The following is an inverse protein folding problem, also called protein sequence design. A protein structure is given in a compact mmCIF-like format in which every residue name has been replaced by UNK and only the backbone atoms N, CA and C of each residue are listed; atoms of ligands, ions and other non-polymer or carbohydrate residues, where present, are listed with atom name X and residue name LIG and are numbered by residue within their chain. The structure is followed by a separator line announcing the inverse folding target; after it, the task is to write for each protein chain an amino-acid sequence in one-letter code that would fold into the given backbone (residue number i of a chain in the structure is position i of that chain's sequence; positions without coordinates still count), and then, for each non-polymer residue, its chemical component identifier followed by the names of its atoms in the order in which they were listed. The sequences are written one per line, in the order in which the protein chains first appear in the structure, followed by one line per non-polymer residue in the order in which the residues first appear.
data_IF_165627770222
#
_entry.id   IF_165627770222
#
_cell.length_a   1.000
_cell.length_b   1.000
_cell.length_c   1.000
_cell.angle_alpha   90.00
_cell.angle_beta   90.00
_cell.angle_gamma   90.00
#
_symmetry.space_group_name_H-M   'P 1'
#
loop_
_entity.id
_entity.type
_entity.pdbx_description
1 polymer ?
#
# COMPACT_ATOMS: atom_id res chain seq x y z
N UNK A 1 24.37 5.60 0.25
CA UNK A 1 23.57 4.70 0.89
C UNK A 1 23.48 5.04 2.26
N UNK A 2 24.05 6.43 2.60
CA UNK A 2 24.15 6.72 4.08
C UNK A 2 23.29 7.64 4.79
N UNK A 3 22.01 8.51 3.74
CA UNK A 3 20.81 8.87 3.84
C UNK A 3 19.60 7.98 3.48
N UNK A 4 19.56 6.99 3.88
CA UNK A 4 17.95 6.08 4.37
C UNK A 4 17.33 6.89 5.55
N UNK A 5 17.80 7.35 6.33
CA UNK A 5 17.14 7.86 7.41
C UNK A 5 16.85 8.89 7.46
N UNK A 6 17.10 10.53 6.46
CA UNK A 6 17.28 11.38 6.61
C UNK A 6 15.49 11.42 5.34
N UNK A 7 14.34 11.68 5.96
CA UNK A 7 13.02 11.94 5.45
C UNK A 7 12.78 13.07 4.39
N UNK A 8 14.12 14.27 4.53
CA UNK A 8 14.11 15.60 4.05
C UNK A 8 15.02 15.37 2.60
N UNK A 9 15.59 14.18 2.12
CA UNK A 9 15.63 14.11 0.94
C UNK A 9 14.88 14.06 -0.38
N UNK A 10 15.17 15.22 -1.48
CA UNK A 10 13.87 15.15 -2.51
C UNK A 10 14.23 13.95 -3.21
N UNK A 11 13.77 13.37 -4.10
CA UNK A 11 13.79 11.74 -5.19
C UNK A 11 13.27 12.65 -6.26
N UNK A 12 13.41 12.35 -7.76
CA UNK A 12 12.56 11.94 -8.74
C UNK A 12 11.29 11.11 -8.85
N UNK A 13 10.37 11.64 -9.15
CA UNK A 13 9.35 10.19 -9.36
C UNK A 13 9.76 9.34 -10.02
N UNK A 14 9.31 8.18 -9.59
CA UNK A 14 9.19 6.91 -10.31
C UNK A 14 8.42 7.39 -11.64
N UNK A 15 8.62 6.85 -13.30
CA UNK A 15 7.76 7.52 -14.05
C UNK A 15 8.02 5.74 -15.10
N UNK A 16 6.67 5.69 -15.93
CA UNK A 16 7.01 4.21 -16.27
C UNK A 16 8.19 3.91 -17.60
N UNK A 17 8.75 5.22 -17.81
CA UNK A 17 9.60 5.36 -18.97
C UNK A 17 10.81 5.32 -18.76
N UNK A 18 11.31 5.58 -17.07
CA UNK A 18 12.02 5.39 -16.48
C UNK A 18 12.43 4.25 -15.63
N UNK A 19 11.39 3.33 -15.62
CA UNK A 19 11.70 2.30 -15.06
C UNK A 19 12.07 0.98 -16.10
N UNK A 20 11.05 1.55 -17.36
CA UNK A 20 11.71 0.15 -18.75
C UNK A 20 13.04 0.67 -19.21
N UNK A 21 13.07 1.41 -19.07
CA UNK A 21 14.62 1.74 -19.38
C UNK A 21 16.00 1.68 -18.47
N UNK A 22 15.58 1.65 -17.11
CA UNK A 22 16.42 0.50 -15.64
C UNK A 22 16.17 -1.23 -16.27
N UNK A 23 15.09 -1.25 -16.55
CA UNK A 23 14.95 -2.76 -17.06
C UNK A 23 15.77 -3.52 -18.09
N UNK A 24 15.68 -2.53 -18.33
CA UNK A 24 16.15 -2.95 -20.34
C UNK A 24 17.84 -2.43 -20.34
N UNK A 25 18.24 -1.62 -19.46
CA UNK A 25 19.61 -1.78 -18.71
C UNK A 25 20.45 -2.87 -18.20
N UNK A 26 19.50 -3.28 -17.32
CA UNK A 26 20.11 -4.42 -16.37
C UNK A 26 20.02 -5.70 -17.18
N UNK A 27 18.93 -5.77 -18.40
CA UNK A 27 18.88 -7.30 -19.07
C UNK A 27 19.92 -7.45 -19.90
N UNK A 28 20.67 -6.07 -20.42
CA UNK A 28 21.74 -6.45 -20.95
C UNK A 28 23.38 -6.62 -20.20
N UNK A 29 23.17 -6.69 -18.79
CA UNK A 29 24.14 -6.84 -18.22
C UNK A 29 24.57 -8.70 -17.46
N UNK A 30 25.71 -9.05 -17.80
CA UNK A 30 25.93 -10.45 -18.11
C UNK A 30 25.92 -10.98 -16.86
N UNK A 31 26.14 -10.65 -15.73
CA UNK A 31 26.00 -11.15 -14.28
C UNK A 31 24.78 -10.82 -13.23
N UNK A 32 24.38 -11.85 -12.72
CA UNK A 32 23.28 -11.31 -11.90
C UNK A 32 23.19 -10.55 -10.70
N UNK A 33 24.73 -10.81 -9.97
CA UNK A 33 25.42 -9.74 -9.34
C UNK A 33 24.95 -8.39 -9.52
N UNK A 34 25.59 -7.96 -10.60
CA UNK A 34 25.52 -6.77 -10.93
C UNK A 34 24.06 -6.00 -11.41
N UNK A 35 23.31 -6.78 -12.53
CA UNK A 35 21.68 -6.85 -12.23
C UNK A 35 21.46 -6.65 -10.81
N UNK A 36 21.51 -6.84 -9.63
CA UNK A 36 21.02 -6.98 -8.54
C UNK A 36 20.91 -5.70 -7.84
N UNK A 37 22.78 -5.24 -8.22
CA UNK A 37 23.39 -4.06 -7.72
C UNK A 37 22.22 -2.86 -7.99
N UNK A 38 22.89 -3.19 -9.53
CA UNK A 38 21.93 -1.95 -10.17
C UNK A 38 20.19 -1.28 -9.62
N UNK A 39 19.80 -3.05 -9.16
CA UNK A 39 18.15 -2.54 -9.10
C UNK A 39 17.70 -1.93 -8.15
N UNK A 40 19.44 -2.55 -7.07
CA UNK A 40 19.45 -2.16 -5.60
C UNK A 40 18.94 -0.46 -5.38
N UNK A 41 19.83 -0.09 -6.28
CA UNK A 41 20.22 1.58 -6.16
C UNK A 41 18.98 2.04 -6.46
N UNK A 42 17.73 1.82 -7.75
CA UNK A 42 16.50 2.19 -7.80
C UNK A 42 15.38 1.45 -6.61
N UNK A 43 16.01 0.30 -5.74
CA UNK A 43 14.39 0.20 -5.16
C UNK A 43 13.39 -0.82 -5.70
N UNK A 44 14.50 -1.58 -6.73
CA UNK A 44 13.64 -2.58 -7.87
C UNK A 44 13.92 -3.62 -7.29
N UNK A 45 13.16 -4.64 -7.89
CA UNK A 45 13.05 -6.18 -8.20
C UNK A 45 13.25 -6.28 -10.17
N UNK A 46 13.97 -7.63 -10.04
CA UNK A 46 13.74 -8.41 -11.90
C UNK A 46 12.61 -8.37 -11.79
N UNK A 47 11.60 -7.70 -11.72
CA UNK A 47 10.22 -8.37 -12.37
C UNK A 47 9.92 -6.88 -12.85
N UNK A 48 9.38 -7.06 -14.46
CA UNK A 48 8.27 -6.32 -14.99
C UNK A 48 7.33 -6.56 -14.48
N UNK A 49 6.91 -5.05 -14.15
CA UNK A 49 5.54 -5.04 -14.22
C UNK A 49 4.56 -4.82 -15.32
N UNK A 50 3.77 -5.99 -14.93
CA UNK A 50 2.55 -5.85 -16.23
C UNK A 50 1.72 -4.57 -16.61
N UNK A 51 1.61 -3.52 -15.47
CA UNK A 51 1.10 -2.96 -15.74
C UNK A 51 1.65 -1.30 -16.85
N UNK A 52 2.82 -1.42 -16.99
CA UNK A 52 3.72 -0.64 -17.84
C UNK A 52 3.43 -1.14 -18.95
N UNK A 53 3.01 -2.13 -19.44
CA UNK A 53 2.65 -2.79 -20.47
C UNK A 53 1.35 -1.83 -21.90
N UNK A 54 0.61 -1.62 -20.83
CA UNK A 54 -0.82 -0.99 -21.06
C UNK A 54 -0.29 0.48 -22.34
N UNK A 55 -0.89 0.70 -22.77
CA UNK A 55 -0.85 2.02 -23.31
C UNK A 55 -1.62 3.02 -22.38
N UNK A 56 -1.03 4.33 -21.93
CA UNK A 56 -1.33 5.20 -21.16
C UNK A 56 -1.86 4.74 -19.75
N UNK A 57 -1.49 4.12 -19.40
CA UNK A 57 -1.56 3.55 -18.01
C UNK A 57 0.12 3.70 -17.04
N UNK A 58 -0.22 4.79 -15.98
CA UNK A 58 0.98 4.81 -15.06
C UNK A 58 0.54 4.24 -13.55
N UNK A 59 1.05 3.14 -13.79
CA UNK A 59 0.85 2.11 -12.27
C UNK A 59 1.84 3.21 -11.09
N UNK A 60 2.66 4.08 -11.23
CA UNK A 60 3.20 5.04 -10.53
C UNK A 60 2.26 6.38 -9.63
N UNK A 61 1.47 6.85 -10.56
CA UNK A 61 0.32 7.62 -10.76
C UNK A 61 -0.71 6.88 -9.88
N UNK A 62 -0.78 5.55 -10.37
CA UNK A 62 -1.99 5.11 -9.22
C UNK A 62 -1.51 4.53 -7.67
N UNK A 63 -0.53 4.60 -7.65
CA UNK A 63 0.19 4.01 -6.40
C UNK A 63 -0.34 5.27 -5.02
N UNK A 64 -0.75 5.28 -4.15
CA UNK A 64 -0.96 5.62 -2.89
C UNK A 64 0.11 5.50 -1.79
N UNK A 65 0.27 6.02 -1.00
CA UNK A 65 0.85 6.11 0.24
C UNK A 65 0.45 4.52 1.21
N UNK A 66 0.36 3.35 1.63
CA UNK A 66 0.24 2.35 2.17
C UNK A 66 0.19 2.34 4.06
N UNK A 67 -0.73 3.48 4.37
CA UNK A 67 -1.02 3.69 5.94
C UNK A 67 -0.63 2.16 6.70
N UNK A 68 -1.51 0.77 6.22
CA UNK A 68 -1.53 -0.16 7.01
C UNK A 68 -0.23 -0.64 7.14
N UNK A 69 0.96 -0.95 6.15
CA UNK A 69 1.35 -1.59 5.88
C UNK A 69 2.81 -1.09 6.69
N UNK A 70 3.06 0.05 5.61
CA UNK A 70 4.21 1.32 6.20
C UNK A 70 3.71 2.11 7.23
N UNK A 71 2.77 2.25 7.98
CA UNK A 71 2.64 3.39 9.01
C UNK A 71 2.64 2.46 10.40
N UNK A 72 1.18 1.70 10.13
CA UNK A 72 1.26 1.40 11.61
C UNK A 72 1.33 -0.47 11.79
N UNK A 73 1.93 -1.57 11.00
CA UNK A 73 2.75 -2.10 10.72
C UNK A 73 4.07 -2.44 11.15
N UNK A 74 4.54 -1.36 10.14
CA UNK A 74 5.60 -1.34 9.97
C UNK A 74 6.36 -0.47 10.76
N UNK A 75 6.64 0.96 10.88
CA UNK A 75 6.89 1.90 11.50
C UNK A 75 6.63 1.49 13.12
N UNK A 76 5.27 1.71 13.11
CA UNK A 76 4.92 1.42 14.76
C UNK A 76 5.38 -0.25 14.99
N UNK A 77 4.46 -1.46 14.17
CA UNK A 77 4.78 -2.09 14.80
C UNK A 77 5.81 -3.10 14.92
N UNK A 78 6.74 -2.85 13.55
CA UNK A 78 7.96 -4.16 13.54
C UNK A 78 9.28 -3.01 14.57
N UNK A 79 8.65 -1.31 14.58
CA UNK A 79 10.32 -0.39 15.29
C UNK A 79 9.94 0.13 16.56
N UNK A 80 9.03 1.37 16.20
CA UNK A 80 9.00 2.15 17.72
C UNK A 80 8.03 1.97 19.00
N UNK A 81 7.35 0.77 18.52
CA UNK A 81 6.39 -0.27 19.82
C UNK A 81 7.74 -1.57 19.89
N UNK A 82 7.88 -2.68 19.71
CA UNK A 82 9.41 -2.95 19.63
C UNK A 82 10.06 -2.65 21.25
N UNK A 83 10.68 -1.40 20.65
CA UNK A 83 11.85 -0.18 21.09
C UNK A 83 11.20 0.01 22.53
N UNK A 84 10.29 0.65 22.06
CA UNK A 84 9.03 0.71 23.38
C UNK A 84 9.44 0.02 24.74
N UNK A 85 8.78 -1.29 23.74
CA UNK A 85 8.74 -2.47 25.11
C UNK A 85 10.21 -2.95 25.33
N UNK A 86 11.35 -2.65 25.02
CA UNK A 86 12.69 -2.83 25.57
C UNK A 86 12.93 -1.72 26.52
N UNK A 87 12.78 -0.23 26.25
CA UNK A 87 12.40 0.23 27.28
C UNK A 87 11.76 0.06 28.77
N UNK A 88 10.72 -0.57 28.50
CA UNK A 88 9.97 -0.63 30.06
C UNK A 88 10.60 -2.05 30.46
N UNK A 89 11.15 -2.95 29.98
CA UNK A 89 11.78 -4.16 30.17
C UNK A 89 12.84 -4.21 30.96
N UNK A 90 13.70 -2.86 30.66
CA UNK A 90 14.83 -2.57 30.85
C UNK A 90 14.41 -1.76 32.65
N UNK A 91 13.61 -1.22 32.70
CA UNK A 91 12.93 -0.50 33.72
C UNK A 91 12.32 -1.21 35.02
N UNK A 92 11.62 -2.52 34.28
CA UNK A 92 11.24 -3.78 34.92
C UNK A 92 9.71 -3.73 35.14
N UNK A 93 9.35 -4.63 35.04
CA UNK A 93 7.85 -5.68 35.02
C UNK A 93 6.80 -4.84 35.66
N UNK A 94 7.40 -3.71 36.85
CA UNK A 94 5.95 -2.86 37.21
C UNK A 94 5.68 -1.91 36.47
N UNK A 95 7.19 -1.49 35.87
CA UNK A 95 6.34 -0.61 34.60
C UNK A 95 5.65 -0.79 33.23
N UNK A 96 5.66 -2.47 33.17
CA UNK A 96 5.41 -2.70 31.74
C UNK A 96 3.86 -2.80 32.86
N UNK A 97 3.48 -3.71 34.08
CA UNK A 97 2.41 -3.89 34.43
C UNK A 97 1.39 -2.28 34.39
N UNK A 98 1.82 -1.45 34.93
CA UNK A 98 1.52 0.16 34.60
C UNK A 98 0.92 0.43 33.56
N UNK A 99 1.86 -0.18 32.30
CA UNK A 99 1.23 0.39 31.21
C UNK A 99 0.06 -0.53 30.40
N UNK A 100 -0.50 -1.91 31.07
CA UNK A 100 -0.75 -2.33 30.94
C UNK A 100 -2.05 -2.49 31.77
N UNK A 101 -2.13 -1.96 32.92
CA UNK A 101 -2.97 -1.52 33.81
C UNK A 101 -4.12 -0.17 33.38
N UNK A 102 -3.07 0.78 32.76
CA UNK A 102 -3.52 1.55 31.94
C UNK A 102 -4.68 1.22 30.23
N UNK A 103 -4.31 0.33 29.76
CA UNK A 103 -4.84 0.15 28.82
C UNK A 103 -6.19 -0.84 28.79
N UNK A 104 -5.85 -1.80 30.21
CA UNK A 104 -7.44 -2.53 30.84
C UNK A 104 -7.92 -1.86 31.70
N UNK A 105 -7.95 -0.13 31.79
CA UNK A 105 -9.10 0.60 32.52
C UNK A 105 -9.17 1.24 31.72
N UNK A 106 -8.81 1.48 30.41
CA UNK A 106 -9.32 2.77 29.60
C UNK A 106 -10.27 2.64 28.94
N UNK A 107 -11.31 3.48 29.04
CA UNK A 107 -12.85 3.75 28.88
C UNK A 107 -13.28 2.69 26.89
N UNK A 108 -14.21 1.84 26.78
CA UNK A 108 -14.31 1.69 25.54
C UNK A 108 -15.07 2.76 25.09
N UNK A 109 -14.41 2.37 23.68
CA UNK A 109 -14.88 3.75 22.53
C UNK A 109 -15.71 2.72 21.34
N UNK A 110 -16.44 3.15 20.51
CA UNK A 110 -16.70 2.82 19.30
C UNK A 110 -15.74 3.11 18.53
N UNK A 111 -15.51 1.63 17.21
CA UNK A 111 -14.36 1.79 16.77
C UNK A 111 -12.85 2.13 17.10
N UNK A 112 -12.38 1.62 18.38
CA UNK A 112 -11.37 1.82 19.22
C UNK A 112 -11.13 0.25 19.76
N UNK A 113 -10.28 -0.63 19.54
CA UNK A 113 -10.49 -1.96 20.08
C UNK A 113 -9.61 -1.72 21.79
N UNK A 114 -10.17 -2.51 22.35
CA UNK A 114 -10.19 -2.75 24.01
C UNK A 114 -8.97 -4.10 24.01
N UNK A 115 -8.01 -3.88 24.90
CA UNK A 115 -6.52 -4.52 25.23
C UNK A 115 -6.90 -4.73 26.69
N UNK A 116 -6.39 -6.63 27.07
CA UNK A 116 -6.34 -6.49 28.63
C UNK A 116 -4.72 -6.48 28.37
N UNK A 117 -4.02 -5.42 28.07
CA UNK A 117 -2.76 -5.47 27.78
C UNK A 117 -1.63 -5.54 26.47
N UNK A 118 -1.00 -5.01 26.70
CA UNK A 118 -0.11 -4.65 25.11
C UNK A 118 1.26 -5.21 25.25
N UNK A 119 1.42 -4.65 26.56
CA UNK A 119 3.29 -5.03 27.08
C UNK A 119 3.80 -6.79 26.35
N UNK A 120 2.83 -7.63 26.37
CA UNK A 120 3.43 -9.24 26.01
C UNK A 120 2.94 -8.98 24.54
N UNK A 121 2.10 -8.16 23.68
CA UNK A 121 1.76 -9.22 22.26
C UNK A 121 2.94 -8.45 21.50
N UNK A 122 3.13 -10.16 21.24
CA UNK A 122 4.24 -10.69 20.17
C UNK A 122 4.06 -10.07 18.44
N UNK A 123 2.69 -10.40 18.12
CA UNK A 123 2.05 -10.27 17.01
C UNK A 123 0.57 -9.79 17.12
N UNK A 124 0.45 -8.45 15.69
CA UNK A 124 -1.21 -8.24 15.74
C UNK A 124 -1.40 -7.64 14.32
N UNK A 125 -2.33 -7.48 14.03
CA UNK A 125 -3.41 -6.76 12.79
C UNK A 125 -2.61 -5.30 12.94
N UNK A 126 -2.59 -4.86 11.47
CA UNK A 126 -2.04 -3.38 11.46
C UNK A 126 -3.33 -2.46 12.12
N UNK A 127 -4.55 -2.42 12.23
CA UNK A 127 -5.36 -1.88 12.53
C UNK A 127 -5.37 -1.85 14.40
N UNK A 128 -4.98 -3.31 14.94
CA UNK A 128 -4.72 -3.10 16.43
C UNK A 128 -3.47 -2.26 16.61
N UNK A 129 -2.71 -2.35 15.47
CA UNK A 129 -1.32 -1.89 15.97
C UNK A 129 -1.58 -0.10 15.64
N UNK A 130 -2.49 0.44 15.32
CA UNK A 130 -2.95 1.73 15.13
C UNK A 130 -3.87 2.44 15.97
N UNK A 131 -4.11 1.41 16.63
CA UNK A 131 -4.76 1.58 17.60
C UNK A 131 -4.21 1.49 19.48
N UNK A 132 -3.17 0.99 19.62
CA UNK A 132 -2.07 1.07 20.17
C UNK A 132 -1.21 1.72 20.16
N UNK A 133 -0.78 2.42 18.69
CA UNK A 133 -0.28 3.22 18.80
C UNK A 133 -1.07 4.72 19.54
N UNK A 134 -2.52 5.16 19.39
CA UNK A 134 -3.16 5.94 19.67
C UNK A 134 -3.26 6.38 21.35
N UNK A 135 -3.18 4.75 21.64
CA UNK A 135 -3.20 4.96 22.86
C UNK A 135 -1.98 5.08 24.37
N UNK A 136 -0.52 4.49 23.83
CA UNK A 136 0.36 4.65 24.14
C UNK A 136 0.80 5.74 24.94
N UNK A 137 1.08 6.70 24.04
CA UNK A 137 1.37 7.98 24.57
C UNK A 137 0.24 8.30 26.21
N UNK A 138 -0.80 7.92 25.65
CA UNK A 138 -1.01 8.48 27.36
C UNK A 138 -1.45 7.28 28.49
N UNK A 139 -1.02 6.10 27.84
CA UNK A 139 -0.82 4.68 28.85
C UNK A 139 0.85 5.07 29.23
N UNK A 140 1.84 5.83 28.78
CA UNK A 140 3.03 6.14 29.03
C UNK A 140 3.24 7.02 29.68
N UNK A 141 2.61 8.07 30.09
CA UNK A 141 2.30 9.43 31.00
C UNK A 141 3.09 9.57 32.45
N UNK A 142 4.25 9.44 32.77
CA UNK A 142 5.00 9.27 34.20
C UNK A 142 5.12 8.15 33.95
N UNK A 143 5.61 6.94 33.11
CA UNK A 143 6.16 5.59 33.63
C UNK A 143 7.38 6.00 33.21
N UNK A 144 7.39 6.42 31.54
CA UNK A 144 8.47 6.81 30.78
C UNK A 144 9.34 7.77 30.90
N UNK A 145 9.62 8.86 32.17
CA UNK A 145 10.02 10.12 31.96
C UNK A 145 11.39 10.25 31.99
N UNK A 146 11.91 11.61 31.83
CA UNK A 146 13.46 11.46 31.28
C UNK A 146 14.87 11.73 31.98
N UNK A 147 13.75 11.78 33.32
CA UNK A 147 15.28 11.55 34.29
C UNK A 147 15.72 9.90 34.87
N UNK A 148 14.20 9.44 34.39
CA UNK A 148 14.61 7.96 34.37
C UNK A 148 15.19 6.86 33.41
N UNK A 149 14.33 7.50 32.36
CA UNK A 149 15.03 7.13 30.64
C UNK A 149 14.62 8.07 29.49
N UNK A 150 16.20 8.85 29.46
CA UNK A 150 16.37 9.94 28.12
C UNK A 150 16.38 9.34 27.10
N UNK A 151 15.89 8.17 26.96
CA UNK A 151 16.22 7.39 25.55
C UNK A 151 14.93 6.73 24.88
N UNK A 152 13.97 6.07 26.03
CA UNK A 152 12.89 5.89 26.16
C UNK A 152 11.61 7.28 26.12
N UNK A 153 12.68 8.28 26.79
CA UNK A 153 11.70 9.55 26.74
C UNK A 153 11.64 10.41 25.47
N UNK A 154 13.01 10.35 25.03
CA UNK A 154 12.94 10.56 23.48
C UNK A 154 12.30 9.72 22.17
N UNK A 155 12.15 8.73 22.38
CA UNK A 155 10.75 7.93 21.99
C UNK A 155 10.07 8.08 21.77
N UNK A 156 9.56 8.74 23.45
CA UNK A 156 8.03 9.23 22.89
C UNK A 156 7.77 10.58 22.33
N UNK A 157 8.71 11.18 22.30
CA UNK A 157 8.72 12.27 21.77
C UNK A 157 8.78 12.24 20.31
N UNK A 158 9.45 11.05 19.79
CA UNK A 158 9.53 10.31 17.96
C UNK A 158 7.72 10.02 17.93
N UNK A 159 7.38 8.93 19.09
CA UNK A 159 5.54 8.53 18.72
C UNK A 159 5.23 9.34 18.92
N UNK A 160 4.80 10.74 19.48
CA UNK A 160 4.15 11.94 19.76
C UNK A 160 4.28 12.55 18.08
N UNK A 161 5.30 12.70 17.58
CA UNK A 161 5.69 13.41 16.07
C UNK A 161 4.94 11.92 14.94
N UNK A 162 5.31 10.76 14.78
CA UNK A 162 4.54 9.85 14.02
C UNK A 162 2.92 10.13 14.22
N UNK A 163 2.77 9.59 15.42
CA UNK A 163 0.86 10.12 15.58
C UNK A 163 0.51 11.35 14.83
N UNK A 164 1.13 11.99 14.67
CA UNK A 164 0.97 13.99 14.01
C UNK A 164 0.77 13.27 12.37
N UNK A 165 2.00 12.83 12.29
CA UNK A 165 2.20 12.52 10.81
C UNK A 165 0.87 11.46 10.43
N UNK A 166 0.65 10.29 10.51
CA UNK A 166 -0.55 9.44 10.34
C UNK A 166 -1.89 10.10 10.53
N UNK A 167 -1.97 11.05 11.52
CA UNK A 167 -3.20 11.95 11.70
C UNK A 167 -3.64 12.74 10.43
N UNK A 168 -2.29 13.44 10.18
CA UNK A 168 -2.57 14.51 9.02
C UNK A 168 -2.65 13.73 7.61
N UNK A 169 -2.01 12.43 7.68
CA UNK A 169 -1.78 11.51 5.98
C UNK A 169 -2.82 10.92 6.37
N UNK A 170 -4.14 10.21 7.30
CA UNK A 170 -4.95 9.84 7.51
C UNK A 170 -6.16 11.01 7.04
N UNK A 171 -6.21 11.70 6.98
CA UNK A 171 -7.19 12.92 6.89
C UNK A 171 -8.25 12.39 5.76
N UNK A 172 -9.45 12.18 5.20
CA UNK A 172 -10.19 11.90 4.23
C UNK A 172 -10.16 13.26 3.21
N UNK A 173 -9.87 14.47 3.47
CA UNK A 173 -10.16 15.56 2.96
C UNK A 173 -8.78 16.43 3.41
N UNK A 174 -8.23 16.67 2.18
CA UNK A 174 -6.82 17.24 2.64
C UNK A 174 -7.16 18.83 2.05
N UNK A 175 -6.59 19.84 2.55
CA UNK A 175 -6.70 21.27 2.26
C UNK A 175 -5.06 21.79 2.09
N UNK A 176 -5.23 22.60 1.19
CA UNK A 176 -3.52 22.96 1.46
C UNK A 176 -2.93 23.33 2.48
N UNK A 177 -3.30 23.70 3.93
CA UNK A 177 -3.24 23.91 5.12
C UNK A 177 -3.16 22.81 5.88
N UNK A 178 -3.94 21.95 5.70
CA UNK A 178 -3.22 20.44 6.42
C UNK A 178 -2.22 19.49 5.53
N UNK A 179 -2.12 19.71 4.23
CA UNK A 179 -1.02 19.46 3.18
C UNK A 179 0.39 20.04 4.02
N UNK A 180 0.58 21.50 4.60
CA UNK A 180 1.64 22.11 4.47
C UNK A 180 1.70 21.76 5.89
N UNK A 181 0.90 21.88 6.57
CA UNK A 181 1.20 20.95 8.23
C UNK A 181 1.61 20.12 8.12
N UNK A 182 0.77 18.75 7.59
CA UNK A 182 1.05 17.32 7.41
C UNK A 182 2.84 16.97 7.01
N UNK A 183 3.21 17.83 6.22
CA UNK A 183 4.61 17.93 5.33
C UNK A 183 5.62 18.42 6.44
N UNK A 184 5.51 19.33 7.53
CA UNK A 184 6.08 19.68 8.57
C UNK A 184 6.39 18.44 9.48
N UNK A 185 5.68 17.56 9.81
CA UNK A 185 6.03 16.77 10.71
C UNK A 185 7.35 15.87 10.00
N UNK A 186 7.29 15.55 8.98
CA UNK A 186 7.96 14.30 8.19
C UNK A 186 9.37 14.77 8.48
N UNK A 187 10.23 16.25 8.29
CA UNK A 187 11.33 16.05 8.63
C UNK A 187 11.48 16.58 10.03
N UNK A 188 10.40 16.81 11.08
CA UNK A 188 10.81 16.93 12.84
C UNK A 188 10.54 15.07 12.88
N UNK A 189 10.28 14.40 12.24
CA UNK A 189 10.31 13.25 12.51
C UNK A 189 11.73 12.17 12.21
N UNK A 190 12.06 12.91 10.99
CA UNK A 190 13.33 12.61 11.31
C UNK A 190 14.56 12.61 12.02
N UNK A 191 14.13 14.23 12.56
CA UNK A 191 15.06 14.78 12.97
C UNK A 191 14.96 14.01 14.39
N UNK A 192 13.92 13.80 15.06
CA UNK A 192 13.34 13.43 16.51
C UNK A 192 13.87 11.73 16.70
N UNK A 193 13.66 10.58 15.51
CA UNK A 193 14.49 9.78 15.46
C UNK A 193 16.17 9.83 15.63
N UNK A 194 16.84 10.57 14.53
CA UNK A 194 18.03 11.00 14.54
C UNK A 194 18.74 11.47 16.05
N UNK A 195 17.91 12.02 16.38
CA UNK A 195 18.11 12.57 17.96
C UNK A 195 18.41 11.51 19.02
N UNK A 196 16.98 9.98 18.84
CA UNK A 196 16.66 9.26 19.69
C UNK A 196 18.35 7.95 19.17
N UNK A 197 18.84 7.77 18.11
CA UNK A 197 19.59 7.14 17.68
C UNK A 197 21.35 7.38 18.50
N UNK A 198 21.16 8.89 18.48
CA UNK A 198 22.39 9.47 18.88
C UNK A 198 22.73 9.59 21.00
N UNK A 199 21.54 9.32 21.19
CA UNK A 199 21.87 8.99 23.09
C UNK A 199 22.60 7.55 23.09
N UNK A 200 23.84 7.76 24.36
CA UNK A 200 24.20 6.79 24.48
C UNK A 200 23.87 5.65 25.28
N UNK A 201 24.28 4.30 24.84
CA UNK A 201 23.38 3.09 25.56
C UNK A 201 21.86 3.19 25.03
N UNK A 202 21.70 3.67 23.73
CA UNK A 202 20.45 2.81 23.41
C UNK A 202 21.47 1.69 22.28
N UNK A 203 21.07 0.42 23.27
CA UNK A 203 21.43 -0.95 22.51
C UNK A 203 20.41 -0.83 21.13
N UNK A 204 21.17 -0.17 20.40
CA UNK A 204 19.88 -0.55 18.98
C UNK A 204 19.99 -1.72 18.44
N UNK A 205 18.54 -2.12 18.42
CA UNK A 205 18.31 -3.14 17.56
C UNK A 205 19.33 -2.62 16.27
N UNK A 206 20.26 -3.12 15.41
CA UNK A 206 20.39 -3.09 15.17
C UNK A 206 19.82 -3.07 13.20
N UNK A 207 19.02 -3.82 13.61
CA UNK A 207 17.24 -4.21 13.02
C UNK A 207 16.04 -3.21 13.00
N UNK A 208 16.66 -1.95 13.60
CA UNK A 208 15.71 -0.97 13.27
C UNK A 208 16.52 0.02 11.54
N UNK A 209 17.32 0.09 11.60
CA UNK A 209 17.68 0.60 10.30
C UNK A 209 17.59 -0.65 9.17
N UNK A 210 17.66 -1.71 9.34
CA UNK A 210 17.88 -2.49 8.49
C UNK A 210 16.03 -2.47 7.81
N UNK A 211 15.21 -2.44 8.42
CA UNK A 211 13.73 -2.83 7.96
C UNK A 211 13.11 -1.01 7.95
N UNK A 212 13.44 -0.25 8.40
CA UNK A 212 13.27 1.14 7.96
C UNK A 212 14.24 1.30 6.33
N UNK A 213 15.17 0.31 6.02
CA UNK A 213 15.69 0.64 4.87
C UNK A 213 15.27 0.09 3.84
N UNK A 214 14.61 -1.50 4.20
CA UNK A 214 13.77 -2.58 3.27
C UNK A 214 12.44 -1.33 2.95
N UNK A 215 12.23 -0.71 3.94
CA UNK A 215 10.68 -0.34 3.95
C UNK A 215 10.85 0.77 2.82
N UNK A 216 12.00 1.25 2.59
CA UNK A 216 12.42 2.55 2.13
C UNK A 216 12.93 2.19 0.49
N UNK A 217 13.43 1.39 0.48
CA UNK A 217 13.78 0.11 -0.79
C UNK A 217 12.94 -0.24 -1.54
N UNK A 218 11.46 -0.50 -0.94
CA UNK A 218 10.56 -1.34 -1.14
C UNK A 218 9.64 -0.23 -2.12
N UNK A 219 10.01 1.09 -1.48
CA UNK A 219 8.70 2.31 -1.89
C UNK A 219 9.13 1.69 -3.91
N UNK A 220 7.79 2.20 -4.19
CA UNK A 220 7.82 2.41 -6.00
C UNK A 220 8.02 3.63 -6.28
N UNK A 221 8.22 4.81 -5.07
CA UNK A 221 8.50 6.03 -5.94
C UNK A 221 9.08 6.90 -4.34
N UNK A 222 10.32 6.56 -3.92
CA UNK A 222 11.18 7.11 -2.92
C UNK A 222 10.99 8.43 -2.57
N UNK A 223 10.54 8.41 -1.07
CA UNK A 223 10.26 9.17 -0.12
C UNK A 223 9.29 10.45 -0.42
N UNK A 224 9.02 10.52 -1.53
CA UNK A 224 8.14 11.83 -1.57
C UNK A 224 6.54 11.18 -1.25
N UNK A 225 6.39 11.15 -0.22
CA UNK A 225 5.61 10.53 0.76
C UNK A 225 4.38 11.47 0.44
N UNK A 226 4.76 13.11 0.53
CA UNK A 226 3.99 14.01 0.42
C UNK A 226 3.42 14.30 -0.69
N UNK A 227 3.62 13.81 -1.74
CA UNK A 227 3.21 13.76 -2.88
C UNK A 227 2.30 12.46 -3.07
N UNK A 228 2.41 11.93 -2.37
CA UNK A 228 1.57 9.95 -2.57
C UNK A 228 0.43 9.91 -1.73
N UNK A 229 0.22 11.08 -1.02
CA UNK A 229 -1.10 11.14 0.08
C UNK A 229 -2.00 12.11 -1.21
N UNK A 230 -1.48 12.87 -1.75
CA UNK A 230 -2.27 13.90 -2.87
C UNK A 230 -2.99 12.92 -3.84
N UNK A 231 -2.10 12.21 -4.43
CA UNK A 231 -2.48 11.19 -5.07
C UNK A 231 -3.54 10.31 -4.76
N UNK A 232 -3.62 9.71 -3.65
CA UNK A 232 -4.81 8.89 -2.93
C UNK A 232 -6.63 10.01 -3.33
N UNK A 233 -6.30 10.92 -2.93
CA UNK A 233 -7.29 11.53 -2.56
C UNK A 233 -7.55 11.89 -4.52
N UNK A 234 -7.08 12.49 -5.50
CA UNK A 234 -7.24 12.67 -6.85
C UNK A 234 -7.61 11.32 -7.32
N UNK A 235 -6.76 10.47 -6.82
CA UNK A 235 -7.53 8.88 -7.73
C UNK A 235 -9.12 8.66 -7.00
N UNK A 236 -9.56 8.78 -5.73
CA UNK A 236 -10.69 8.58 -5.38
C UNK A 236 -11.54 9.52 -5.72
N UNK A 237 -11.38 11.39 -5.75
CA UNK A 237 -12.15 12.21 -6.82
C UNK A 237 -12.08 11.84 -8.29
N UNK A 238 -11.27 11.30 -8.81
CA UNK A 238 -11.31 10.79 -10.00
C UNK A 238 -12.30 9.42 -10.42
N UNK A 239 -12.23 8.63 -9.39
CA UNK A 239 -13.12 7.61 -9.30
C UNK A 239 -14.82 7.61 -9.02
N UNK A 240 -14.69 8.91 -8.31
CA UNK A 240 -16.42 9.26 -7.59
C UNK A 240 -16.87 10.22 -8.54
N UNK A 241 -16.18 10.92 -9.71
CA UNK A 241 -16.00 12.12 -10.85
C UNK A 241 -16.37 10.93 -11.88
N UNK A 242 -15.88 9.56 -12.31
CA UNK A 242 -15.97 8.15 -13.13
C UNK A 242 -17.25 8.10 -13.02
N UNK A 243 -17.31 7.59 -11.67
CA UNK A 243 -18.94 6.82 -11.39
C UNK A 243 -20.23 7.62 -11.26
N UNK A 244 -19.97 8.63 -11.08
CA UNK A 244 -21.32 9.86 -11.67
C UNK A 244 -20.96 10.28 -12.79
N UNK A 245 -20.04 10.25 -14.04
CA UNK A 245 -20.48 10.20 -15.09
C UNK A 245 -21.02 9.03 -15.56
N UNK A 246 -20.72 7.74 -15.00
CA UNK A 246 -21.53 6.28 -15.68
C UNK A 246 -22.75 6.53 -15.35
N UNK A 247 -23.03 6.89 -13.90
CA UNK A 247 -24.87 6.78 -13.67
C UNK A 247 -25.20 7.73 -14.22
N UNK A 248 -24.72 9.69 -14.80
CA UNK A 248 -25.42 10.00 -15.73
C UNK A 248 -25.89 9.51 -17.32
N UNK A 249 -24.68 8.98 -17.37
CA UNK A 249 -25.09 8.20 -18.60
C UNK A 249 -26.21 7.12 -19.05
N UNK A 250 -26.08 6.54 -17.76
CA UNK A 250 -27.41 5.46 -17.17
C UNK A 250 -28.46 5.93 -17.28
N UNK A 251 -28.56 6.75 -16.66
CA UNK A 251 -29.26 8.09 -16.73
C UNK A 251 -30.39 7.91 -18.05
N UNK A 252 -29.39 8.75 -18.80
CA UNK A 252 -30.02 9.48 -20.09
C UNK A 252 -30.36 8.35 -21.42
N UNK A 253 -30.07 7.15 -20.93
CA UNK A 253 -30.16 5.54 -21.87
C UNK A 253 -31.44 4.82 -21.42
N UNK A 254 -32.40 5.50 -19.87
CA UNK A 254 -33.29 5.07 -19.60
C UNK A 254 -34.27 6.02 -20.21
N UNK A 255 -34.07 7.33 -20.65
CA UNK A 255 -35.05 8.25 -21.23
C UNK A 255 -35.37 8.08 -22.66
N UNK A 256 -34.46 7.20 -23.34
CA UNK A 256 -34.71 7.08 -25.02
C UNK A 256 -35.52 5.29 -24.81
N UNK A 257 -36.40 5.71 -23.96
CA UNK A 257 -38.00 4.85 -24.81
C UNK A 257 -38.67 5.40 -25.43
N UNK A 258 -38.31 5.99 -26.91
CA UNK A 258 -39.40 5.68 -27.79
C UNK A 258 -38.44 6.15 -29.03
N UNK A 259 -39.58 5.25 -29.87
CA UNK A 259 -39.36 4.78 -31.23
C UNK A 259 -37.93 5.38 -32.16
N UNK A 260 -37.83 3.56 -33.01
CA UNK A 260 -37.38 3.25 -34.00
C UNK A 260 -35.92 3.41 -34.43
N UNK A 261 -34.75 2.83 -34.13
CA UNK A 261 -33.93 2.55 -35.59
C UNK A 261 -33.21 1.31 -34.80
N UNK A 262 -33.53 -0.09 -35.67
CA UNK A 262 -32.62 -1.30 -35.25
C UNK A 262 -31.25 -1.09 -35.44
N UNK A 263 -30.73 -1.23 -34.31
CA UNK A 263 -29.24 -2.04 -34.32
C UNK A 263 -29.16 -2.15 -32.53
N UNK A 264 -28.60 -3.98 -33.11
CA UNK A 264 -29.01 -4.84 -31.98
C UNK A 264 -28.18 -4.43 -30.98
N UNK A 265 -28.91 -4.83 -29.65
CA UNK A 265 -28.30 -4.18 -28.49
C UNK A 265 -27.81 -5.46 -28.25
N UNK A 266 -26.09 -5.52 -28.31
CA UNK A 266 -25.15 -6.52 -27.57
C UNK A 266 -25.33 -6.25 -26.37
N UNK A 267 -25.23 -7.09 -25.01
CA UNK A 267 -25.66 -6.94 -23.73
C UNK A 267 -23.98 -6.76 -23.30
N UNK A 268 -24.32 -5.88 -22.19
CA UNK A 268 -22.69 -5.44 -21.43
C UNK A 268 -22.25 -6.61 -20.94
N UNK A 269 -21.58 -7.61 -21.03
CA UNK A 269 -21.07 -8.60 -19.79
C UNK A 269 -20.13 -7.44 -18.58
N UNK A 270 -20.68 -7.12 -17.60
CA UNK A 270 -19.88 -6.62 -16.47
C UNK A 270 -20.80 -5.54 -15.39
N UNK A 271 -20.99 -5.91 -14.31
CA UNK A 271 -21.33 -4.63 -13.33
C UNK A 271 -20.78 -3.47 -12.84
N UNK A 272 -20.46 -3.13 -11.77
CA UNK A 272 -19.90 -1.86 -11.43
C UNK A 272 -18.29 -1.72 -11.11
N UNK A 273 -17.66 -3.23 -11.42
CA UNK A 273 -16.63 -3.25 -11.45
C UNK A 273 -15.88 -3.69 -12.71
N UNK A 274 -16.75 -4.11 -13.59
CA UNK A 274 -15.87 -3.62 -14.84
C UNK A 274 -17.09 -4.22 -15.88
N UNK A 275 -16.33 -4.00 -17.11
CA UNK A 275 -17.38 -3.52 -18.33
C UNK A 275 -16.11 -3.88 -19.44
N UNK A 276 -16.78 -5.44 -20.19
CA UNK A 276 -15.91 -6.27 -21.39
C UNK A 276 -16.32 -5.54 -22.31
N UNK A 277 -15.42 -4.21 -22.58
CA UNK A 277 -16.08 -3.16 -24.43
C UNK A 277 -14.57 -3.33 -24.69
N UNK A 278 -13.61 -3.04 -24.62
CA UNK A 278 -12.44 -2.57 -25.08
C UNK A 278 -11.98 -3.31 -26.19
N UNK A 279 -12.26 -3.12 -27.88
CA UNK A 279 -11.30 -3.47 -28.50
C UNK A 279 -10.22 -3.85 -28.64
N UNK A 280 -9.60 -4.85 -28.06
CA UNK A 280 -7.76 -5.01 -28.10
C UNK A 280 -7.65 -5.84 -29.02
N UNK A 281 -6.21 -6.00 -29.73
CA UNK A 281 -6.12 -6.66 -30.94
C UNK A 281 -5.97 -7.94 -30.11
N UNK A 282 -7.06 -8.91 -30.88
CA UNK A 282 -7.20 -10.37 -30.70
C UNK A 282 -5.77 -10.84 -30.53
N UNK A 283 -5.76 -11.88 -29.71
CA UNK A 283 -4.30 -12.40 -29.34
C UNK A 283 -4.72 -13.92 -28.94
N UNK A 284 -4.18 -14.96 -29.50
CA UNK A 284 -4.26 -16.20 -29.34
C UNK A 284 -4.13 -16.32 -27.96
N UNK A 285 -4.46 -17.85 -27.81
CA UNK A 285 -3.89 -18.24 -26.39
C UNK A 285 -2.27 -18.71 -26.08
N UNK A 286 -1.93 -19.09 -27.42
CA UNK A 286 -0.51 -19.60 -27.96
C UNK A 286 0.26 -18.60 -27.95
N UNK A 287 -0.08 -17.52 -28.44
CA UNK A 287 0.52 -16.33 -28.93
C UNK A 287 0.66 -15.43 -27.25
N UNK A 288 -0.16 -15.51 -26.51
CA UNK A 288 -0.37 -15.14 -24.94
C UNK A 288 0.90 -15.90 -24.22
N UNK A 289 0.45 -17.22 -24.05
CA UNK A 289 1.55 -17.89 -23.53
C UNK A 289 3.17 -17.59 -23.89
N UNK A 290 3.40 -17.88 -25.08
CA UNK A 290 4.79 -17.87 -26.05
C UNK A 290 5.32 -16.19 -25.30
N UNK A 291 4.20 -15.12 -25.51
CA UNK A 291 4.72 -13.69 -25.38
C UNK A 291 5.28 -13.72 -23.59
N UNK A 292 4.33 -14.14 -22.70
CA UNK A 292 4.60 -14.48 -21.39
C UNK A 292 5.65 -15.39 -20.78
N UNK A 293 6.46 -15.97 -21.64
CA UNK A 293 7.32 -17.42 -21.28
C UNK A 293 6.70 -18.28 -20.16
N UNK A 294 5.04 -18.39 -20.25
CA UNK A 294 4.37 -19.06 -19.58
C UNK A 294 4.76 -21.09 -19.61
N UNK A 295 4.83 -21.02 -18.75
CA UNK A 295 5.06 -22.84 -18.97
C UNK A 295 3.59 -23.51 -19.31
N UNK A 296 3.44 -24.95 -20.01
CA UNK A 296 2.37 -25.35 -20.69
C UNK A 296 1.52 -25.32 -19.50
N UNK A 297 1.96 -25.68 -18.31
CA UNK A 297 0.87 -25.85 -17.26
C UNK A 297 0.00 -24.51 -16.83
N UNK A 298 0.82 -23.70 -16.92
CA UNK A 298 0.34 -22.51 -16.49
C UNK A 298 -0.49 -21.63 -17.35
N UNK A 299 -0.53 -21.83 -19.10
CA UNK A 299 -1.15 -21.23 -19.68
C UNK A 299 -2.27 -22.30 -19.94
N UNK A 300 -2.50 -23.91 -19.69
CA UNK A 300 -3.28 -24.60 -19.53
C UNK A 300 -4.39 -23.83 -18.03
N UNK A 301 -3.62 -23.62 -16.94
CA UNK A 301 -4.64 -23.48 -15.80
C UNK A 301 -5.33 -21.97 -15.82
N UNK A 302 -4.66 -20.88 -16.83
CA UNK A 302 -4.87 -19.76 -17.11
C UNK A 302 -6.52 -20.05 -17.84
N UNK A 303 -6.47 -20.59 -19.09
CA UNK A 303 -7.29 -20.90 -20.00
C UNK A 303 -8.59 -21.38 -19.02
N UNK A 304 -8.50 -22.35 -18.48
CA UNK A 304 -9.59 -23.05 -17.04
C UNK A 304 -9.97 -22.00 -16.67
N UNK A 305 -9.28 -20.95 -15.30
CA UNK A 305 -9.63 -20.42 -14.73
C UNK A 305 -10.38 -19.33 -14.95
N UNK A 306 -9.83 -18.72 -16.77
CA UNK A 306 -10.47 -17.62 -17.78
C UNK A 306 -12.31 -18.35 -17.96
N UNK A 307 -12.06 -19.65 -18.76
CA UNK A 307 -13.82 -20.17 -18.84
C UNK A 307 -14.39 -20.59 -17.89
N UNK A 308 -13.66 -20.39 -16.59
CA UNK A 308 -14.46 -20.88 -15.58
C UNK A 308 -15.00 -19.66 -15.19
N UNK A 309 -14.14 -18.26 -15.01
CA UNK A 309 -14.49 -17.02 -14.65
C UNK A 309 -15.81 -16.64 -15.93
N UNK A 310 -15.72 -16.78 -17.11
CA UNK A 310 -16.83 -16.39 -18.39
C UNK A 310 -18.11 -16.79 -18.05
N UNK A 311 -17.95 -18.53 -17.49
CA UNK A 311 -19.39 -19.33 -17.39
C UNK A 311 -19.84 -18.72 -16.03
N UNK A 312 -19.12 -18.42 -14.80
CA UNK A 312 -20.19 -17.73 -13.96
C UNK A 312 -20.60 -16.20 -14.35
N UNK A 313 -19.49 -15.79 -14.85
CA UNK A 313 -20.22 -13.84 -15.66
C UNK A 313 -21.27 -13.99 -15.68
N UNK A 314 -21.36 -14.64 -16.95
CA UNK A 314 -22.54 -15.02 -17.96
C UNK A 314 -24.13 -15.07 -17.26
N UNK A 315 -23.51 -16.58 -16.49
CA UNK A 315 -24.90 -16.86 -15.64
C UNK A 315 -25.34 -15.97 -14.84
N UNK A 316 -24.10 -15.18 -13.48
CA UNK A 316 -24.79 -14.36 -12.60
C UNK A 316 -25.48 -12.62 -13.35
N UNK A 317 -25.10 -12.71 -15.15
CA UNK A 317 -25.57 -11.57 -15.58
C UNK A 317 -27.26 -11.89 -16.72
N UNK A 318 -27.51 -13.10 -15.77
CA UNK A 318 -28.27 -13.90 -16.88
C UNK A 318 -28.22 -13.87 -18.46
N UNK A 319 -27.01 -14.05 -18.62
CA UNK A 319 -27.09 -14.30 -19.99
C UNK A 319 -26.89 -15.87 -20.41
N UNK A 320 -27.15 -16.46 -21.30
CA UNK A 320 -27.60 -17.83 -21.61
C UNK A 320 -25.98 -18.32 -21.99
N UNK A 321 -25.61 -19.39 -21.57
CA UNK A 321 -24.20 -20.10 -22.10
C UNK A 321 -24.45 -20.47 -23.42
N UNK A 322 -23.48 -19.89 -23.95
CA UNK A 322 -22.87 -21.05 -25.40
C UNK A 322 -23.69 -22.22 -25.79
N UNK A 323 -24.27 -22.51 -26.46
CA UNK A 323 -25.22 -24.39 -26.40
C UNK A 323 -25.46 -24.83 -25.32
N UNK A 324 -25.84 -23.81 -24.48
CA UNK A 324 -25.94 -24.32 -22.79
C UNK A 324 -25.07 -25.01 -21.94
N UNK A 325 -23.77 -25.11 -22.65
CA UNK A 325 -22.96 -25.60 -21.77
C UNK A 325 -21.72 -24.65 -21.71
N UNK A 326 -20.94 -24.91 -20.35
CA UNK A 326 -19.83 -24.29 -19.85
C UNK A 326 -18.90 -23.86 -20.64
N UNK A 327 -18.48 -22.76 -21.11
CA UNK A 327 -17.52 -22.47 -22.03
C UNK A 327 -15.75 -23.33 -21.71
N UNK A 328 -15.69 -23.68 -23.23
CA UNK A 328 -14.45 -24.37 -23.43
C UNK A 328 -12.92 -23.46 -23.81
N UNK A 329 -12.12 -22.59 -23.82
CA UNK A 329 -11.65 -22.12 -25.28
C UNK A 329 -10.75 -23.04 -25.34
N UNK A 330 -10.35 -23.40 -26.85
CA UNK A 330 -9.18 -23.80 -27.62
C UNK A 330 -7.57 -23.42 -27.66
N UNK A 331 -6.54 -24.04 -27.76
CA UNK A 331 -5.18 -23.58 -27.80
C UNK A 331 -5.14 -22.65 -28.85
N UNK A 332 -6.14 -22.52 -29.92
CA UNK A 332 -5.55 -21.35 -31.03
C UNK A 332 -6.89 -20.55 -30.87
N UNK A 333 -7.71 -20.83 -30.44
CA UNK A 333 -9.08 -19.09 -30.21
C UNK A 333 -8.55 -18.21 -29.41
N UNK A 334 -8.77 -17.36 -30.47
CA UNK A 334 -8.39 -15.50 -30.25
C UNK A 334 -9.25 -15.17 -29.35
N UNK A 335 -8.69 -14.34 -27.84
CA UNK A 335 -9.62 -13.67 -27.38
C UNK A 335 -9.57 -12.36 -27.56
#
# INVERSE_FOLDING_TARGET
MDQLSDLTGRWDPRTPQNTQNIMQKVDKMARKGDQEDELRTHGMRPVMNMFLQFANFDPYRAVSFDDLHFADSGLWGAHLFPQLKLHLSKLGCHYEAKIDQRFITFPHWRDLNHFDGVTKISFNDGSKHRDISKLFLFAAQGVIEENVDRAGYQLLKCTRIYLNVIMYGGLHVHTSDTLAIGKEYIPMLSSAIEKYDHIPNTKPNEKMHGPLRNIYQRQTNFKDTSEQFVIADLIRDGIDELEDYQKHLMALNDDKIDSSTDTEGTASLGGIHFTIRSQLKALSFKSFTNFHSLSQQEGDQFQIDLADFMSKSLQANSIPLPGNQWIQYMPHEEV
#
